data_IF_898250733115
#
_entry.id   IF_898250733115
#
_cell.length_a   1.000
_cell.length_b   1.000
_cell.length_c   1.000
_cell.angle_alpha   90.00
_cell.angle_beta   90.00
_cell.angle_gamma   90.00
#
_symmetry.space_group_name_H-M   'P 1'
#
loop_
_entity.id
_entity.type
_entity.pdbx_description
1 polymer ?
#
# COMPACT_ATOMS: atom_id res chain seq x y z
N UNK A 1 -5.70 13.95 7.07
CA UNK A 1 -5.63 13.77 8.44
C UNK A 1 -4.22 12.82 8.51
N UNK A 2 -3.86 12.43 10.20
CA UNK A 2 -2.96 11.80 9.99
C UNK A 2 -3.49 10.29 10.51
N UNK A 3 -3.00 9.02 10.34
CA UNK A 3 -3.53 7.71 10.79
C UNK A 3 -2.12 7.85 11.84
N UNK A 4 -2.69 6.31 12.40
CA UNK A 4 -1.37 6.17 13.36
C UNK A 4 -0.23 5.15 12.59
N UNK A 5 -0.69 5.06 11.43
CA UNK A 5 0.07 4.76 10.02
C UNK A 5 0.97 5.11 9.55
N UNK A 6 2.41 4.95 9.65
CA UNK A 6 3.28 6.02 8.72
C UNK A 6 3.03 5.94 7.66
N UNK A 7 2.90 7.49 6.68
CA UNK A 7 2.65 7.47 5.18
C UNK A 7 1.35 7.00 4.48
N UNK A 8 0.60 6.72 5.48
CA UNK A 8 -1.16 6.40 5.61
C UNK A 8 -2.01 7.77 6.16
N UNK A 9 -2.50 8.57 5.34
CA UNK A 9 -3.49 9.50 5.51
C UNK A 9 -4.67 9.17 4.85
N UNK A 10 -5.97 10.00 5.55
CA UNK A 10 -7.23 9.32 5.55
C UNK A 10 -8.02 10.68 5.20
N UNK A 11 -8.39 10.98 3.91
CA UNK A 11 -9.88 12.22 3.84
C UNK A 11 -11.32 10.80 4.73
N UNK A 12 -11.92 11.07 5.43
CA UNK A 12 -12.75 10.41 5.90
C UNK A 12 -14.21 11.12 5.29
N UNK A 13 -15.00 10.07 5.63
CA UNK A 13 -16.25 10.33 4.76
C UNK A 13 -17.72 10.12 5.65
N UNK A 14 -18.89 10.73 5.77
CA UNK A 14 -19.69 10.81 6.83
C UNK A 14 -21.24 10.66 5.38
N UNK A 15 -22.18 11.11 6.43
CA UNK A 15 -23.09 10.94 6.10
C UNK A 15 -24.02 12.07 5.42
N UNK A 16 -22.91 13.16 4.95
CA UNK A 16 -22.91 14.65 4.28
C UNK A 16 -22.83 13.90 2.95
N UNK A 17 -22.36 12.87 3.21
CA UNK A 17 -21.49 12.54 1.43
C UNK A 17 -22.40 12.21 0.12
N UNK A 18 -23.67 11.87 1.51
CA UNK A 18 -24.92 12.03 0.53
C UNK A 18 -25.43 12.90 -0.23
N UNK A 19 -25.59 13.89 0.51
CA UNK A 19 -25.78 15.13 0.04
C UNK A 19 -25.05 15.85 -0.84
N UNK A 20 -23.73 15.70 -0.67
CA UNK A 20 -22.94 16.32 -1.55
C UNK A 20 -22.99 15.25 -3.43
N UNK A 21 -23.84 14.68 -3.72
CA UNK A 21 -24.33 13.82 -4.28
C UNK A 21 -25.54 14.72 -5.05
N UNK A 22 -26.54 15.47 -4.60
CA UNK A 22 -27.45 16.24 -4.67
C UNK A 22 -26.91 17.71 -5.22
N UNK A 23 -26.50 18.17 -4.51
CA UNK A 23 -25.43 19.39 -4.43
C UNK A 23 -24.67 19.45 -5.78
N UNK A 24 -23.93 17.99 -6.31
CA UNK A 24 -23.29 18.11 -7.33
C UNK A 24 -23.76 18.32 -8.83
N UNK A 25 -25.48 18.17 -8.44
CA UNK A 25 -26.23 18.12 -9.85
C UNK A 25 -26.29 18.63 -10.21
N UNK A 26 -26.52 20.53 -9.45
CA UNK A 26 -26.62 21.86 -10.27
C UNK A 26 -25.13 22.54 -10.51
N UNK A 27 -24.03 21.37 -10.31
CA UNK A 27 -22.84 22.26 -10.68
C UNK A 27 -21.94 22.02 -12.13
N UNK A 28 -22.03 23.14 -12.70
CA UNK A 28 -20.95 22.73 -13.81
C UNK A 28 -19.82 22.22 -13.98
N UNK A 29 -19.40 21.20 -14.93
CA UNK A 29 -18.78 19.94 -14.80
C UNK A 29 -18.74 19.25 -13.73
N UNK A 30 -20.05 18.57 -12.92
CA UNK A 30 -19.84 17.70 -11.74
C UNK A 30 -19.15 16.78 -11.54
N UNK A 31 -18.98 15.93 -12.93
CA UNK A 31 -18.19 14.55 -12.92
C UNK A 31 -16.53 14.92 -12.88
N UNK A 32 -16.23 15.75 -12.54
CA UNK A 32 -14.79 16.63 -12.79
C UNK A 32 -14.53 16.75 -11.50
N UNK A 33 -15.44 17.32 -10.49
CA UNK A 33 -15.10 18.19 -9.00
C UNK A 33 -14.42 17.28 -8.55
N UNK A 34 -14.15 16.07 -8.25
CA UNK A 34 -13.58 15.63 -7.55
C UNK A 34 -11.88 15.79 -8.19
N UNK A 35 -11.90 15.24 -9.30
CA UNK A 35 -10.52 15.30 -9.99
C UNK A 35 -10.23 17.22 -9.63
N UNK A 36 -10.42 18.28 -9.98
CA UNK A 36 -10.58 19.30 -9.90
C UNK A 36 -9.54 19.36 -8.58
N UNK A 37 -9.96 18.92 -7.23
CA UNK A 37 -9.66 18.91 -6.32
C UNK A 37 -8.35 18.39 -5.74
N UNK A 38 -7.86 17.24 -6.38
CA UNK A 38 -7.51 16.18 -6.15
C UNK A 38 -5.41 16.57 -6.81
N UNK A 39 -6.14 17.33 -8.17
CA UNK A 39 -4.87 17.73 -8.84
C UNK A 39 -3.97 19.24 -7.86
N UNK A 40 -4.99 19.36 -6.85
CA UNK A 40 -3.71 20.64 -5.93
C UNK A 40 -3.35 19.64 -5.47
N UNK A 41 -3.20 18.22 -4.85
CA UNK A 41 -2.64 17.77 -3.85
C UNK A 41 -1.93 16.05 -4.51
N UNK A 42 -1.89 16.03 -5.72
CA UNK A 42 -1.39 14.73 -6.46
C UNK A 42 -0.18 14.89 -6.40
N UNK A 43 0.82 15.56 -6.04
CA UNK A 43 2.33 15.66 -6.24
C UNK A 43 2.53 15.46 -5.10
N UNK A 44 1.99 15.60 -3.83
CA UNK A 44 1.77 15.64 -2.37
C UNK A 44 1.99 13.73 -2.01
N UNK A 45 1.49 12.94 -2.75
CA UNK A 45 1.48 11.59 -2.86
C UNK A 45 2.21 10.42 -3.79
N UNK A 46 2.57 9.37 -3.43
CA UNK A 46 2.77 8.33 -4.31
C UNK A 46 1.54 7.64 -5.15
N UNK A 47 0.80 7.53 -4.06
CA UNK A 47 -0.75 6.80 -4.01
C UNK A 47 -1.74 7.43 -3.79
N UNK A 48 -2.90 7.90 -4.83
CA UNK A 48 -4.20 7.96 -3.66
C UNK A 48 -5.15 6.86 -3.83
N UNK A 49 -5.58 6.29 -3.10
CA UNK A 49 -6.78 4.89 -3.44
C UNK A 49 -8.14 5.97 -3.31
N UNK A 50 -8.97 5.68 -3.79
CA UNK A 50 -10.39 6.48 -3.90
C UNK A 50 -11.46 4.51 -3.73
N UNK A 51 -12.22 4.52 -2.37
CA UNK A 51 -13.45 3.96 -2.36
C UNK A 51 -14.61 4.47 -2.93
N UNK A 52 -14.91 3.80 -3.27
CA UNK A 52 -16.13 4.22 -4.16
C UNK A 52 -17.23 3.66 -3.67
N UNK A 53 -18.75 4.38 -3.33
CA UNK A 53 -19.53 3.63 -3.38
C UNK A 53 -20.10 2.60 -3.73
N UNK A 54 -21.27 1.57 -3.21
CA UNK A 54 -21.48 0.81 -4.20
C UNK A 54 -22.56 0.57 -5.74
N UNK A 55 -22.93 2.20 -5.48
CA UNK A 55 -24.15 2.69 -6.54
C UNK A 55 -22.89 3.28 -7.75
N UNK A 56 -23.28 3.24 -8.81
CA UNK A 56 -22.65 3.57 -10.29
C UNK A 56 -23.39 5.30 -10.65
N UNK A 57 -23.20 6.22 -9.30
CA UNK A 57 -24.34 7.31 -9.20
C UNK A 57 -22.84 8.75 -9.12
N UNK A 58 -22.55 10.11 -9.22
CA UNK A 58 -22.18 10.89 -9.73
C UNK A 58 -20.90 10.78 -8.63
N UNK A 59 -21.07 10.48 -7.08
CA UNK A 59 -19.43 10.23 -6.77
C UNK A 59 -18.77 9.27 -7.24
N UNK A 60 -19.45 8.20 -8.06
CA UNK A 60 -18.47 7.18 -8.49
C UNK A 60 -18.08 7.49 -9.91
N UNK A 61 -19.03 8.53 -10.62
CA UNK A 61 -18.40 8.90 -11.77
C UNK A 61 -17.01 10.10 -11.63
N UNK A 62 -17.24 10.91 -10.19
CA UNK A 62 -16.29 11.77 -10.25
C UNK A 62 -15.13 11.07 -9.95
N UNK A 63 -15.03 9.82 -9.15
CA UNK A 63 -13.89 9.05 -8.73
C UNK A 63 -13.17 8.37 -10.01
N UNK A 64 -14.04 7.90 -10.96
CA UNK A 64 -13.73 7.59 -12.46
C UNK A 64 -12.92 8.31 -13.16
N UNK A 65 -13.99 9.44 -12.93
CA UNK A 65 -13.29 10.73 -14.03
C UNK A 65 -11.48 11.31 -13.36
N UNK A 66 -11.71 11.08 -12.68
CA UNK A 66 -10.21 11.31 -11.23
C UNK A 66 -8.81 10.24 -11.06
N UNK A 67 -9.85 9.24 -11.60
CA UNK A 67 -8.77 8.29 -11.54
C UNK A 67 -7.53 7.93 -12.62
N UNK A 68 -6.84 6.87 -12.55
CA UNK A 68 -5.76 6.28 -14.05
C UNK A 68 -5.76 5.27 -13.95
N UNK A 69 -6.44 4.72 -13.07
CA UNK A 69 -6.33 2.90 -12.96
C UNK A 69 -7.28 3.05 -11.94
N UNK A 70 -8.98 1.65 -12.43
CA UNK A 70 -9.55 1.33 -12.08
C UNK A 70 -9.33 -0.47 -11.34
N UNK A 71 -9.36 -0.33 -10.07
CA UNK A 71 -9.26 -1.98 -9.69
C UNK A 71 -10.22 -2.44 -9.08
N UNK A 72 -10.73 -3.49 -9.53
CA UNK A 72 -12.30 -4.23 -9.74
C UNK A 72 -12.27 -5.47 -8.52
N UNK A 73 -13.08 -5.09 -7.24
CA UNK A 73 -12.97 -6.35 -6.19
C UNK A 73 -13.69 -6.83 -6.90
N UNK A 74 -13.54 -8.23 -6.95
CA UNK A 74 -15.13 -9.28 -7.77
C UNK A 74 -15.20 -10.59 -6.88
N UNK A 75 -16.36 -10.62 -6.42
CA UNK A 75 -16.60 -11.69 -5.42
C UNK A 75 -17.36 -12.73 -5.99
N UNK A 76 -16.62 -14.01 -5.88
CA UNK A 76 -16.66 -15.06 -6.60
C UNK A 76 -17.98 -16.09 -6.48
N UNK A 77 -18.95 -15.17 -6.89
CA UNK A 77 -20.42 -15.31 -6.33
C UNK A 77 -20.90 -15.59 -7.85
N UNK A 78 -22.43 -16.11 -8.48
CA UNK A 78 -23.16 -15.29 -9.25
C UNK A 78 -23.72 -14.56 -9.64
N UNK A 79 -24.31 -13.62 -8.82
CA UNK A 79 -24.75 -12.26 -9.01
C UNK A 79 -23.43 -11.27 -9.15
N UNK A 80 -22.54 -11.66 -9.06
CA UNK A 80 -21.27 -11.03 -9.19
C UNK A 80 -21.00 -10.55 -10.92
N UNK A 81 -21.05 -11.17 -11.39
CA UNK A 81 -20.92 -11.21 -12.82
C UNK A 81 -21.93 -10.49 -13.57
N UNK A 82 -23.27 -10.29 -12.78
CA UNK A 82 -24.11 -9.48 -13.82
C UNK A 82 -23.95 -8.06 -13.57
N UNK A 83 -23.22 -7.39 -12.03
CA UNK A 83 -22.93 -6.36 -11.94
C UNK A 83 -21.31 -6.05 -12.50
N UNK A 84 -20.78 -6.75 -12.87
CA UNK A 84 -19.55 -6.47 -13.95
C UNK A 84 -19.80 -5.87 -14.93
N UNK A 85 -21.18 -6.78 -15.54
CA UNK A 85 -21.72 -5.70 -17.28
C UNK A 85 -22.11 -4.54 -16.84
N UNK A 86 -22.38 -4.23 -15.66
CA UNK A 86 -22.97 -2.98 -15.37
C UNK A 86 -21.65 -1.90 -15.13
N UNK A 87 -21.13 -2.22 -14.58
CA UNK A 87 -19.60 -1.41 -14.48
C UNK A 87 -19.05 -1.26 -15.13
N UNK A 88 -18.41 -2.64 -16.72
CA UNK A 88 -18.01 -2.00 -17.56
C UNK A 88 -18.67 -1.30 -18.59
N UNK A 89 -19.64 -1.28 -18.53
CA UNK A 89 -20.87 -0.37 -19.67
C UNK A 89 -20.75 1.33 -19.32
N UNK A 90 -20.73 1.28 -17.67
CA UNK A 90 -20.57 2.57 -16.87
C UNK A 90 -18.62 3.08 -17.45
N UNK A 91 -17.99 2.15 -16.83
CA UNK A 91 -16.56 2.37 -17.42
C UNK A 91 -16.22 3.08 -18.90
N UNK A 92 -16.88 2.41 -19.80
CA UNK A 92 -16.47 2.35 -21.32
C UNK A 92 -17.03 3.95 -21.26
N UNK A 93 -18.47 4.48 -20.85
CA UNK A 93 -18.93 5.32 -21.05
C UNK A 93 -18.14 6.88 -20.34
N UNK A 94 -17.39 6.40 -19.65
CA UNK A 94 -16.81 7.47 -18.47
C UNK A 94 -15.37 7.67 -19.37
N UNK A 95 -14.94 6.36 -20.10
CA UNK A 95 -13.70 6.04 -20.59
C UNK A 95 -13.42 7.29 -22.00
N UNK A 96 -14.58 6.94 -22.61
CA UNK A 96 -15.20 7.46 -23.67
C UNK A 96 -15.04 9.28 -24.05
N UNK A 97 -15.90 9.22 -22.75
CA UNK A 97 -16.82 10.82 -22.59
C UNK A 97 -16.00 12.01 -21.81
N UNK A 98 -15.17 11.36 -20.80
CA UNK A 98 -14.71 12.32 -19.48
C UNK A 98 -13.42 11.59 -19.31
N UNK A 99 -12.51 10.47 -19.33
CA UNK A 99 -11.77 10.38 -19.04
C UNK A 99 -10.87 9.11 -19.75
N UNK A 100 -10.34 9.88 -20.58
CA UNK A 100 -9.68 8.72 -22.05
C UNK A 100 -8.25 7.91 -21.21
N UNK A 101 -7.63 8.47 -20.09
CA UNK A 101 -6.80 7.64 -19.99
C UNK A 101 -7.08 6.79 -18.71
N UNK A 102 -8.03 6.86 -18.65
CA UNK A 102 -8.40 5.86 -17.28
C UNK A 102 -8.38 4.12 -17.86
N UNK A 103 -7.66 3.37 -17.11
CA UNK A 103 -8.01 1.64 -17.66
C UNK A 103 -8.45 0.92 -16.59
N UNK A 104 -8.67 -0.41 -16.84
CA UNK A 104 -8.67 -0.95 -15.99
C UNK A 104 -7.48 -1.92 -15.65
N UNK A 105 -6.86 -1.58 -14.06
CA UNK A 105 -5.45 -1.89 -13.82
C UNK A 105 -5.47 -3.16 -13.76
N UNK A 106 -6.72 -3.69 -12.59
CA UNK A 106 -6.87 -5.01 -12.63
C UNK A 106 -7.66 -5.67 -12.11
N UNK A 107 -8.09 -6.92 -11.77
CA UNK A 107 -9.27 -7.70 -10.83
C UNK A 107 -9.20 -8.57 -10.33
N UNK A 108 -8.95 -7.77 -8.87
CA UNK A 108 -9.34 -8.85 -7.65
C UNK A 108 -10.14 -9.93 -7.41
N UNK A 109 -9.93 -11.40 -7.05
CA UNK A 109 -10.75 -12.54 -6.93
C UNK A 109 -10.99 -12.59 -5.12
N UNK A 110 -12.20 -12.09 -4.68
CA UNK A 110 -12.62 -11.79 -3.50
C UNK A 110 -13.75 -13.05 -3.06
N UNK A 111 -13.90 -13.00 -1.77
CA UNK A 111 -14.84 -14.04 -0.78
C UNK A 111 -14.93 -15.77 -1.09
N UNK A 112 -13.80 -16.08 -2.06
CA UNK A 112 -13.97 -17.10 -2.40
C UNK A 112 -14.28 -18.83 -1.80
N UNK A 113 -15.36 -19.32 -2.13
CA UNK A 113 -15.66 -20.34 -1.16
C UNK A 113 -14.60 -21.80 -2.34
N UNK A 114 -13.35 -22.26 -1.82
CA UNK A 114 -12.98 -23.00 -2.81
C UNK A 114 -13.81 -24.75 -2.49
N UNK A 115 -14.75 -24.90 -2.04
CA UNK A 115 -15.43 -25.71 -1.94
C UNK A 115 -16.78 -25.83 -2.77
N UNK A 116 -16.87 -24.98 -3.52
CA UNK A 116 -17.98 -25.01 -4.68
C UNK A 116 -17.45 -25.18 -5.95
N UNK A 117 -18.19 -25.25 -6.54
CA UNK A 117 -17.69 -25.24 -8.28
C UNK A 117 -17.72 -24.09 -8.90
N UNK A 118 -18.87 -23.39 -8.52
CA UNK A 118 -19.12 -21.81 -8.96
C UNK A 118 -18.10 -21.19 -8.71
N UNK A 119 -17.60 -21.19 -7.37
CA UNK A 119 -16.42 -20.30 -7.09
C UNK A 119 -14.99 -20.74 -8.05
N UNK A 120 -15.00 -21.70 -8.79
CA UNK A 120 -13.96 -21.90 -9.70
C UNK A 120 -14.11 -21.79 -11.13
N UNK A 121 -15.58 -21.95 -11.35
CA UNK A 121 -16.21 -21.08 -12.80
C UNK A 121 -16.31 -19.85 -13.16
N UNK A 122 -16.10 -18.82 -11.66
CA UNK A 122 -15.83 -16.96 -11.85
C UNK A 122 -14.42 -16.85 -11.98
N UNK A 123 -13.82 -17.84 -11.17
CA UNK A 123 -12.35 -17.70 -12.01
C UNK A 123 -11.69 -17.86 -12.79
N UNK A 124 -12.58 -18.77 -13.11
CA UNK A 124 -11.85 -19.22 -14.90
C UNK A 124 -12.80 -18.21 -15.59
N UNK A 125 -13.90 -17.95 -15.59
CA UNK A 125 -14.64 -16.74 -16.80
C UNK A 125 -14.06 -15.89 -16.33
N UNK A 126 -13.69 -14.89 -15.48
CA UNK A 126 -12.59 -13.66 -14.96
C UNK A 126 -11.19 -13.86 -15.82
N UNK A 127 -10.52 -15.09 -15.08
CA UNK A 127 -9.44 -15.04 -15.91
C UNK A 127 -9.35 -15.13 -17.70
N UNK A 128 -10.13 -15.66 -18.40
CA UNK A 128 -10.30 -15.75 -19.44
C UNK A 128 -10.76 -14.60 -20.15
N UNK A 129 -11.48 -13.84 -19.58
CA UNK A 129 -12.12 -12.11 -19.84
C UNK A 129 -10.83 -11.09 -19.84
N UNK A 130 -10.46 -11.21 -18.46
CA UNK A 130 -9.00 -10.18 -18.48
C UNK A 130 -8.04 -10.89 -18.55
N UNK A 131 -7.77 -11.45 -18.14
CA UNK A 131 -6.18 -12.63 -18.68
C UNK A 131 -5.64 -11.66 -17.80
N UNK A 132 -4.25 -11.13 -18.51
CA UNK A 132 -2.98 -10.50 -17.20
C UNK A 132 -3.38 -9.12 -16.57
N UNK A 133 -4.88 -8.50 -17.05
CA UNK A 133 -5.73 -7.70 -15.92
C UNK A 133 -5.90 -8.45 -14.65
N UNK A 134 -6.07 -9.68 -14.42
CA UNK A 134 -6.43 -10.67 -13.55
C UNK A 134 -5.22 -10.95 -12.28
N UNK A 135 -5.47 -10.53 -11.01
CA UNK A 135 -4.83 -11.06 -10.19
C UNK A 135 -4.62 -12.01 -9.81
N UNK A 136 -2.91 -12.69 -9.61
CA UNK A 136 -3.10 -14.31 -9.45
C UNK A 136 -3.58 -14.36 -7.77
N UNK A 137 -3.43 -13.87 -7.22
CA UNK A 137 -3.92 -14.33 -5.78
C UNK A 137 -5.22 -13.92 -5.49
N UNK A 138 -5.83 -15.11 -5.22
CA UNK A 138 -7.48 -14.89 -5.06
C UNK A 138 -7.52 -15.11 -2.99
N UNK A 139 -8.45 -14.03 -2.90
CA UNK A 139 -8.82 -13.62 -1.38
C UNK A 139 -9.93 -14.57 -0.96
N UNK A 140 -9.63 -15.87 0.05
CA UNK A 140 -10.74 -17.14 0.16
C UNK A 140 -11.54 -15.83 1.42
N UNK A 141 -12.91 -16.55 1.24
CA UNK A 141 -13.88 -15.99 2.43
C UNK A 141 -13.23 -16.50 3.76
N UNK A 142 -13.24 -15.85 4.69
CA UNK A 142 -12.85 -15.08 5.98
C UNK A 142 -13.73 -14.14 6.90
N UNK A 143 -14.36 -15.20 7.93
CA UNK A 143 -15.19 -14.34 9.25
C UNK A 143 -14.21 -13.47 10.05
N UNK A 144 -13.42 -13.89 10.64
CA UNK A 144 -12.41 -12.51 11.09
C UNK A 144 -11.92 -11.66 10.47
N UNK A 145 -11.66 -11.59 9.53
CA UNK A 145 -11.70 -10.39 8.38
C UNK A 145 -12.52 -9.67 7.93
N UNK A 146 -14.40 -10.01 8.28
CA UNK A 146 -15.06 -9.41 8.34
C UNK A 146 -15.30 -8.87 9.57
N UNK A 147 -14.77 -9.18 10.48
CA UNK A 147 -15.18 -8.66 12.16
C UNK A 147 -14.32 -7.25 12.09
N UNK A 148 -13.11 -7.52 11.66
CA UNK A 148 -11.99 -6.41 11.75
C UNK A 148 -12.31 -5.01 11.78
N UNK A 149 -13.28 -4.81 10.93
CA UNK A 149 -14.18 -3.09 10.82
C UNK A 149 -14.68 -2.50 12.27
N UNK A 150 -15.32 -3.33 13.00
CA UNK A 150 -15.83 -3.52 14.26
C UNK A 150 -14.23 -3.20 15.57
N UNK A 151 -13.20 -3.31 15.21
CA UNK A 151 -12.43 -2.98 15.82
C UNK A 151 -11.64 -2.12 15.82
N UNK A 152 -11.67 -0.88 14.38
CA UNK A 152 -11.01 -0.17 13.69
C UNK A 152 -9.61 -0.41 13.43
N UNK A 153 -9.45 -1.53 13.19
CA UNK A 153 -8.26 -2.22 12.65
C UNK A 153 -8.35 -2.76 11.21
N UNK A 154 -7.08 -2.28 10.32
CA UNK A 154 -6.87 -3.24 9.00
C UNK A 154 -6.82 -4.48 9.35
N UNK A 155 -7.28 -5.24 8.72
CA UNK A 155 -8.19 -6.81 8.50
C UNK A 155 -6.47 -7.74 9.21
N UNK A 156 -4.97 -7.43 8.05
CA UNK A 156 -4.43 -7.96 8.32
C UNK A 156 -3.50 -7.76 9.33
N UNK A 157 -3.84 -6.57 10.62
CA UNK A 157 -3.49 -6.50 11.44
C UNK A 157 -3.80 -6.97 13.06
N UNK A 158 -5.83 -7.04 12.45
CA UNK A 158 -6.32 -7.34 13.25
C UNK A 158 -6.02 -9.22 13.61
N UNK A 159 -5.45 -9.97 12.61
CA UNK A 159 -5.92 -11.15 12.09
C UNK A 159 -4.69 -11.63 11.25
N UNK A 160 -3.35 -11.86 12.05
CA UNK A 160 -1.95 -11.88 11.01
C UNK A 160 -1.88 -13.09 11.01
N UNK A 161 -2.39 -14.18 11.16
CA UNK A 161 -2.08 -15.57 10.81
C UNK A 161 -3.01 -16.18 10.15
N UNK A 162 -3.97 -15.72 9.21
CA UNK A 162 -5.51 -16.15 8.49
C UNK A 162 -4.64 -16.43 7.26
N UNK A 163 -5.39 -17.40 6.17
CA UNK A 163 -5.21 -17.41 5.02
C UNK A 163 -5.57 -16.73 4.21
N UNK A 164 -6.74 -15.19 4.71
CA UNK A 164 -7.23 -14.74 3.93
C UNK A 164 -6.06 -13.53 4.32
N UNK A 165 -5.40 -12.92 5.25
CA UNK A 165 -5.00 -11.93 5.79
C UNK A 165 -3.51 -12.26 4.49
N UNK A 166 -2.92 -13.42 4.62
CA UNK A 166 -1.71 -13.71 3.90
C UNK A 166 -2.25 -13.51 2.31
N UNK A 167 -3.16 -13.74 1.88
CA UNK A 167 -3.79 -13.42 0.52
C UNK A 167 -4.16 -12.07 0.09
N UNK A 168 -4.25 -11.16 1.44
CA UNK A 168 -4.26 -9.37 1.26
C UNK A 168 -2.91 -9.39 1.09
N UNK A 169 -2.14 -9.67 1.51
CA UNK A 169 -0.36 -9.27 1.33
C UNK A 169 0.03 -9.29 0.41
N UNK A 170 -0.11 -10.72 -0.13
CA UNK A 170 0.30 -11.64 -1.57
C UNK A 170 -0.63 -10.70 -2.45
N UNK A 171 -1.82 -10.15 -2.68
CA UNK A 171 -2.34 -8.89 -3.33
C UNK A 171 -1.86 -8.05 -3.67
N UNK A 172 -1.36 -7.07 -2.24
CA UNK A 172 -0.42 -6.06 -1.93
C UNK A 172 0.48 -5.98 -2.92
N UNK A 173 1.69 -7.45 -2.71
CA UNK A 173 2.88 -7.29 -3.60
C UNK A 173 1.95 -7.49 -5.31
N UNK A 174 1.56 -8.24 -5.30
CA UNK A 174 1.40 -7.92 -7.15
C UNK A 174 1.11 -6.87 -7.55
N UNK A 175 0.24 -5.92 -6.70
CA UNK A 175 -0.10 -4.27 -6.83
C UNK A 175 0.85 -3.45 -6.68
N UNK A 176 2.05 -3.74 -5.65
CA UNK A 176 2.88 -2.61 -5.83
C UNK A 176 4.20 -3.30 -6.99
N UNK A 177 4.02 -4.21 -7.18
CA UNK A 177 4.75 -4.90 -8.67
C UNK A 177 4.37 -4.29 -10.18
N UNK A 178 2.86 -4.31 -9.86
CA UNK A 178 2.03 -4.05 -11.36
C UNK A 178 2.19 -2.50 -11.18
N UNK A 179 2.11 -1.74 -10.18
CA UNK A 179 1.99 0.11 -10.34
C UNK A 179 3.46 0.25 -10.37
N UNK A 180 4.08 -0.21 -10.50
CA UNK A 180 5.56 0.08 -10.05
C UNK A 180 6.69 0.92 -8.85
N UNK A 181 5.64 0.50 -7.47
CA UNK A 181 5.91 1.05 -6.71
C UNK A 181 6.91 0.44 -5.66
N UNK A 182 7.68 -0.39 -5.96
CA UNK A 182 8.63 -1.29 -5.30
C UNK A 182 9.73 -0.29 -5.19
N UNK A 183 10.03 0.55 -6.07
CA UNK A 183 11.17 1.47 -6.51
C UNK A 183 11.90 2.75 -5.58
N UNK A 184 10.65 2.72 -4.65
CA UNK A 184 10.89 3.60 -3.17
C UNK A 184 11.21 3.00 -2.40
N UNK A 185 10.81 1.95 -2.24
CA UNK A 185 11.45 0.72 -0.37
C UNK A 185 12.33 0.50 -1.00
N UNK A 186 13.16 0.45 -1.53
CA UNK A 186 14.57 -0.08 -1.55
C UNK A 186 15.38 0.75 -1.72
N UNK A 187 15.40 2.21 -2.21
CA UNK A 187 15.78 3.19 -1.81
C UNK A 187 16.51 3.99 -0.28
N UNK A 188 14.85 3.57 0.17
CA UNK A 188 15.07 4.30 1.23
C UNK A 188 15.69 3.50 2.60
N UNK A 189 15.43 2.05 2.17
CA UNK A 189 16.08 1.03 3.00
C UNK A 189 17.91 1.02 2.68
N UNK A 190 18.19 1.28 1.64
CA UNK A 190 19.39 1.61 1.31
C UNK A 190 19.99 2.63 1.99
N UNK A 191 19.29 3.62 1.81
CA UNK A 191 19.43 5.08 2.68
C UNK A 191 19.47 4.63 3.97
N UNK A 192 18.89 4.17 4.65
CA UNK A 192 18.40 4.09 6.29
C UNK A 192 19.39 2.80 6.47
N UNK A 193 20.16 1.72 5.67
CA UNK A 193 21.16 1.11 5.90
C UNK A 193 22.46 1.78 6.40
N UNK A 194 22.40 3.09 4.72
CA UNK A 194 24.45 3.72 5.08
C UNK A 194 24.47 4.54 6.02
N UNK A 195 23.29 5.49 6.87
CA UNK A 195 23.56 6.06 7.98
C UNK A 195 23.52 5.09 9.42
N UNK A 196 23.65 3.84 9.01
CA UNK A 196 23.44 3.01 10.37
C UNK A 196 25.22 2.74 10.15
N UNK A 197 25.60 3.10 9.29
CA UNK A 197 27.32 2.64 9.29
C UNK A 197 28.55 3.72 9.53
N UNK A 198 28.22 3.74 11.24
CA UNK A 198 29.95 4.69 11.74
C UNK A 198 30.40 3.40 12.23
N UNK A 199 31.80 3.53 11.69
CA UNK A 199 32.83 2.66 11.61
C UNK A 199 33.30 2.98 13.52
N UNK A 200 33.32 2.18 14.04
CA UNK A 200 34.21 1.29 15.28
C UNK A 200 35.86 1.55 15.29
N UNK A 201 35.90 2.46 15.18
CA UNK A 201 37.27 2.64 15.57
C UNK A 201 38.33 2.06 16.77
N UNK A 202 38.85 1.11 16.20
CA UNK A 202 40.25 0.61 16.57
C UNK A 202 40.73 -0.63 17.74
N UNK A 203 40.97 -1.40 17.28
CA UNK A 203 41.69 -2.65 18.15
C UNK A 203 42.90 -2.28 17.99
N UNK A 204 43.21 -2.32 19.40
CA UNK A 204 44.47 -2.02 20.35
C UNK A 204 45.61 -3.31 19.13
N UNK A 205 46.73 -3.11 19.41
CA UNK A 205 47.83 -3.91 18.96
C UNK A 205 48.23 -4.80 19.87
N UNK A 206 48.64 -6.50 19.71
CA UNK A 206 49.18 -7.26 20.30
C UNK A 206 51.06 -7.32 19.80
N UNK A 207 51.39 -7.74 21.02
CA UNK A 207 52.96 -7.73 21.39
C UNK A 207 53.63 -8.50 19.88
N UNK A 208 54.96 -8.63 19.62
CA UNK A 208 56.52 -9.57 19.86
C UNK A 208 57.73 -8.91 19.85
N UNK A 209 57.79 -8.76 21.21
CA UNK A 209 59.71 -9.46 21.29
C UNK A 209 60.80 -9.49 20.55
N UNK A 210 62.29 -9.63 21.22
CA UNK A 210 62.84 -8.73 22.08
C UNK A 210 64.26 -8.15 21.92
N UNK A 211 65.27 -8.04 23.52
CA UNK A 211 66.89 -7.99 23.38
C UNK A 211 67.87 -7.02 23.49
N UNK A 212 67.93 -6.16 24.73
CA UNK A 212 68.89 -5.86 25.17
C UNK A 212 69.85 -5.65 24.85
N UNK A 213 70.91 -4.32 25.53
CA UNK A 213 70.93 -3.64 26.74
C UNK A 213 71.58 -2.42 26.17
N UNK A 214 72.01 -1.28 27.34
CA UNK A 214 73.61 -0.76 27.49
C UNK A 214 72.80 0.39 28.42
N UNK A 215 73.80 0.12 29.15
CA UNK A 215 74.56 1.73 30.08
C UNK A 215 74.04 2.35 31.45
N UNK A 216 73.97 2.49 32.66
CA UNK A 216 74.11 3.44 33.47
C UNK A 216 74.85 4.54 33.78
N UNK A 217 74.19 5.43 34.64
CA UNK A 217 75.05 6.35 35.08
C UNK A 217 74.60 7.52 35.61
N UNK A 218 74.80 8.08 36.84
CA UNK A 218 74.98 7.88 38.25
C UNK A 218 74.32 8.60 39.48
N UNK A 219 73.97 8.44 40.36
CA UNK A 219 73.47 9.16 41.66
C UNK A 219 74.30 10.48 41.89
N UNK A 220 73.54 11.29 42.54
CA UNK A 220 73.84 12.73 43.65
C UNK A 220 72.85 12.18 44.50
N UNK A 221 73.88 11.93 46.22
CA UNK A 221 73.42 11.36 47.65
C UNK A 221 73.49 13.41 48.11
N UNK A 222 72.80 13.85 48.80
CA UNK A 222 72.79 14.14 50.63
C UNK A 222 72.23 14.71 51.11
N UNK A 223 71.57 14.81 51.99
CA UNK A 223 71.43 15.12 53.50
C UNK A 223 70.61 16.06 53.40
N UNK A 224 69.66 16.61 54.10
CA UNK A 224 69.55 15.72 56.06
C UNK A 224 67.99 16.68 56.32
N UNK A 225 67.84 15.95 57.53
CA UNK A 225 67.30 16.14 58.64
C UNK A 225 66.33 17.64 58.94
N UNK A 226 65.39 16.83 60.07
CA UNK A 226 64.46 17.69 61.18
C UNK A 226 63.46 18.37 60.80
N UNK A 227 62.61 17.34 61.95
CA UNK A 227 61.32 17.48 62.60
C UNK A 227 59.95 17.40 61.99
#
# INVERSE_FOLDING_TARGET
MNTEYKNLFILGANSHLAAAEIELIDKDEREFVLGKLLNEIKNDFELIIIDCPPSLGLLTINALSASQKLIIPLQCEYYALEGLGQLLSTFKLVEEKLNPNIEIGGVVLTMADFRTNLTQQVIEEVKNYFGVKTFQTVVPRSVKISEAPSFGKPAIVYETQSRASKAYLEVGREFMERFGLHKQIEKQTEEQNSEKQIPEAGQAPAETTPAEPIAREPVAESESVNQ
#
